data_IF_639050177816
#
_entry.id   IF_639050177816
#
_cell.length_a   1.000
_cell.length_b   1.000
_cell.length_c   1.000
_cell.angle_alpha   90.00
_cell.angle_beta   90.00
_cell.angle_gamma   90.00
#
_symmetry.space_group_name_H-M   'P 1'
#
loop_
_entity.id
_entity.type
_entity.pdbx_description
1 polymer ?
#
# COMPACT_ATOMS: atom_id res chain seq x y z
N UNK A 1 33.18 -8.48 8.39
CA UNK A 1 31.64 -7.25 8.87
C UNK A 1 31.07 -7.10 7.27
N UNK A 2 31.29 -7.32 6.23
CA UNK A 2 30.53 -7.41 5.14
C UNK A 2 29.26 -7.96 4.94
N UNK A 3 29.61 -9.02 5.51
CA UNK A 3 28.16 -9.85 5.30
C UNK A 3 27.08 -9.39 5.63
N UNK A 4 27.03 -8.47 7.05
CA UNK A 4 25.69 -8.24 7.56
C UNK A 4 25.21 -7.03 6.66
N UNK A 5 25.91 -5.85 6.71
CA UNK A 5 24.99 -4.86 5.68
C UNK A 5 24.77 -5.74 4.34
N UNK A 6 25.22 -6.38 3.67
CA UNK A 6 24.89 -6.95 2.38
C UNK A 6 23.19 -7.92 2.72
N UNK A 7 23.57 -8.26 3.69
CA UNK A 7 22.25 -8.88 4.17
C UNK A 7 21.10 -7.73 4.61
N UNK A 8 21.05 -6.81 5.45
CA UNK A 8 20.33 -5.87 5.48
C UNK A 8 20.03 -5.41 4.62
N UNK A 9 20.76 -4.83 3.17
CA UNK A 9 20.58 -4.17 2.04
C UNK A 9 19.36 -4.98 1.61
N UNK A 10 19.77 -6.34 1.64
CA UNK A 10 18.97 -7.69 1.07
C UNK A 10 17.62 -7.82 1.32
N UNK A 11 17.19 -7.57 2.86
CA UNK A 11 16.23 -7.49 3.98
C UNK A 11 15.21 -6.30 3.40
N UNK A 12 15.95 -4.73 3.17
CA UNK A 12 14.98 -3.53 2.73
C UNK A 12 14.94 -3.82 1.70
N UNK A 13 15.59 -4.15 0.71
CA UNK A 13 14.82 -4.35 -0.79
C UNK A 13 13.90 -5.52 -0.68
N UNK A 14 13.74 -6.39 -0.22
CA UNK A 14 12.45 -7.25 0.04
C UNK A 14 11.10 -6.64 0.79
N UNK A 15 11.27 -5.70 1.83
CA UNK A 15 10.27 -5.22 2.21
C UNK A 15 10.22 -3.93 1.33
N UNK A 16 11.06 -3.53 0.34
CA UNK A 16 10.52 -2.13 -0.27
C UNK A 16 9.31 -3.07 -1.12
N UNK A 17 9.72 -4.11 -1.80
CA UNK A 17 8.94 -5.12 -2.24
C UNK A 17 7.68 -5.52 -2.14
N UNK A 18 7.90 -5.74 -1.05
CA UNK A 18 6.60 -6.59 -0.23
C UNK A 18 4.92 -5.04 -0.15
N UNK A 19 6.12 -3.62 0.22
CA UNK A 19 5.35 -2.31 0.88
C UNK A 19 4.71 -1.98 -0.70
N UNK A 20 5.76 -2.16 -1.81
CA UNK A 20 5.03 -2.62 -3.17
C UNK A 20 3.91 -2.87 -3.68
N UNK A 21 3.79 -4.12 -3.11
CA UNK A 21 2.62 -5.28 -3.77
C UNK A 21 1.64 -4.64 -3.03
N UNK A 22 1.90 -4.86 -1.28
CA UNK A 22 0.62 -4.47 -0.62
C UNK A 22 0.21 -2.68 -0.84
N UNK A 23 0.51 -2.12 -1.31
CA UNK A 23 0.01 -0.83 -2.63
C UNK A 23 -0.48 -0.99 -3.41
N UNK A 24 -0.15 -1.84 -4.34
CA UNK A 24 -0.81 -2.59 -5.83
C UNK A 24 -2.16 -3.27 -5.07
N UNK A 25 -2.23 -3.82 -4.12
CA UNK A 25 -3.45 -4.79 -3.98
C UNK A 25 -3.86 -3.81 -2.96
N UNK A 26 -4.36 -2.92 -2.35
CA UNK A 26 -4.68 -1.74 -1.93
C UNK A 26 -5.35 -1.02 -2.73
N UNK A 27 -4.71 -0.48 -4.09
CA UNK A 27 -5.21 0.47 -5.20
C UNK A 27 -6.19 -0.69 -5.30
N UNK A 28 -6.25 -1.60 -6.28
CA UNK A 28 -6.80 -2.50 -7.29
C UNK A 28 -8.51 -3.02 -6.14
N UNK A 29 -8.03 -3.41 -4.69
CA UNK A 29 -9.43 -2.95 -3.75
C UNK A 29 -10.30 -1.46 -3.63
N UNK A 30 -9.58 -0.40 -3.78
CA UNK A 30 -9.95 0.93 -4.12
C UNK A 30 -10.49 0.80 -5.61
N UNK A 31 -10.39 0.72 -6.32
CA UNK A 31 -10.84 1.03 -7.94
C UNK A 31 -12.16 -0.29 -7.46
N UNK A 32 -11.79 -1.68 -7.64
CA UNK A 32 -13.27 -2.31 -7.55
C UNK A 32 -14.01 -1.72 -6.26
N UNK A 33 -13.91 -1.32 -5.25
CA UNK A 33 -14.99 -0.37 -4.58
C UNK A 33 -15.85 0.54 -5.17
N UNK A 34 -14.84 1.61 -5.71
CA UNK A 34 -15.40 2.83 -6.85
C UNK A 34 -16.22 2.02 -7.82
N UNK A 35 -15.82 0.87 -8.39
CA UNK A 35 -16.52 0.06 -9.69
C UNK A 35 -18.09 -0.28 -8.66
N UNK A 36 -18.27 -0.72 -7.58
CA UNK A 36 -19.11 -1.46 -7.12
C UNK A 36 -20.77 -0.36 -6.46
N UNK A 37 -19.23 0.96 -6.06
CA UNK A 37 -20.22 2.01 -5.68
C UNK A 37 -20.86 2.60 -6.95
N UNK A 38 -20.48 2.55 -8.27
CA UNK A 38 -20.75 3.24 -9.21
C UNK A 38 -22.49 2.54 -10.03
N UNK A 39 -22.10 1.26 -9.76
CA UNK A 39 -22.87 0.16 -10.16
C UNK A 39 -24.22 0.36 -9.39
N UNK A 40 -23.60 0.19 -8.24
CA UNK A 40 -24.79 0.71 -6.94
C UNK A 40 -25.72 1.57 -7.55
N UNK A 41 -25.08 2.75 -7.44
CA UNK A 41 -25.60 4.32 -7.86
C UNK A 41 -26.72 4.18 -9.14
N UNK A 42 -26.11 3.63 -10.19
CA UNK A 42 -26.93 3.29 -11.51
C UNK A 42 -28.46 2.65 -11.55
N UNK A 43 -28.11 1.71 -10.24
CA UNK A 43 -29.35 0.98 -10.40
C UNK A 43 -30.49 1.98 -9.26
N UNK A 44 -29.67 3.11 -8.43
CA UNK A 44 -30.75 3.85 -7.66
C UNK A 44 -31.09 4.97 -8.24
N UNK A 45 -29.95 5.10 -9.17
CA UNK A 45 -30.72 5.98 -10.17
C UNK A 45 -31.72 5.35 -11.48
N UNK A 46 -31.71 4.21 -11.80
CA UNK A 46 -32.64 3.82 -12.54
C UNK A 46 -34.16 3.32 -12.09
N UNK A 47 -33.70 3.05 -10.58
CA UNK A 47 -35.25 2.70 -10.15
C UNK A 47 -36.17 3.73 -9.70
N UNK A 48 -35.42 5.03 -9.48
CA UNK A 48 -35.79 6.57 -9.27
C UNK A 48 -36.52 6.58 -10.42
N UNK A 49 -35.88 6.51 -11.71
CA UNK A 49 -36.49 7.28 -13.09
C UNK A 49 -37.60 6.17 -13.25
N UNK A 50 -37.67 4.87 -12.92
CA UNK A 50 -38.95 3.72 -13.50
C UNK A 50 -39.56 4.67 -12.39
N UNK A 51 -39.73 4.53 -11.54
CA UNK A 51 -40.86 4.99 -10.31
C UNK A 51 -41.62 6.69 -11.08
N UNK A 52 -40.68 7.37 -11.68
CA UNK A 52 -41.26 8.55 -11.77
C UNK A 52 -42.18 8.42 -13.55
N UNK A 53 -42.20 7.28 -14.18
CA UNK A 53 -42.24 7.45 -15.43
C UNK A 53 -43.77 6.38 -14.86
N UNK A 54 -43.23 5.53 -14.07
CA UNK A 54 -44.91 4.97 -13.77
C UNK A 54 -45.76 5.62 -12.81
N UNK A 55 -45.11 6.85 -11.96
CA UNK A 55 -46.69 7.64 -12.28
C UNK A 55 -47.35 8.45 -12.77
N UNK A 56 -46.90 8.64 -13.89
CA UNK A 56 -47.39 9.42 -15.17
C UNK A 56 -47.90 8.52 -16.38
N UNK A 57 -48.15 6.78 -15.92
CA UNK A 57 -48.07 5.62 -17.19
C UNK A 57 -49.45 5.47 -16.44
N UNK A 58 -50.12 4.02 -17.24
CA UNK A 58 -51.39 3.42 -18.17
C UNK A 58 -51.87 3.02 -16.61
N UNK A 59 -53.17 2.68 -16.55
CA UNK A 59 -54.49 2.49 -15.87
C UNK A 59 -54.45 0.68 -16.20
N UNK A 60 -53.78 0.08 -16.88
CA UNK A 60 -54.11 -1.45 -17.09
C UNK A 60 -53.11 -2.35 -15.93
N UNK A 61 -54.28 -3.22 -15.57
CA UNK A 61 -53.89 -3.89 -14.47
C UNK A 61 -53.10 -4.84 -14.50
N UNK A 62 -52.34 -5.22 -15.47
CA UNK A 62 -51.65 -6.34 -16.11
C UNK A 62 -49.92 -5.49 -16.52
N UNK A 63 -50.20 -4.36 -16.56
CA UNK A 63 -48.85 -3.72 -16.69
C UNK A 63 -48.42 -2.83 -15.40
N UNK A 64 -49.60 -2.95 -14.61
CA UNK A 64 -49.16 -2.33 -12.91
C UNK A 64 -48.52 -3.73 -12.59
N UNK A 65 -48.84 -5.13 -12.63
CA UNK A 65 -48.83 -6.52 -12.34
C UNK A 65 -47.43 -6.47 -12.36
N UNK A 66 -46.81 -6.84 -14.21
CA UNK A 66 -45.69 -6.87 -14.38
C UNK A 66 -44.26 -5.72 -13.92
N UNK A 67 -44.74 -4.63 -13.97
CA UNK A 67 -43.98 -3.49 -13.07
C UNK A 67 -43.95 -3.81 -11.68
N UNK A 68 -45.07 -4.30 -11.07
CA UNK A 68 -44.60 -4.75 -9.57
C UNK A 68 -43.35 -5.88 -9.34
N UNK A 69 -43.43 -6.69 -10.49
CA UNK A 69 -42.35 -8.30 -10.32
C UNK A 69 -40.93 -7.82 -10.47
N UNK A 70 -41.19 -6.91 -11.52
CA UNK A 70 -39.55 -5.73 -12.06
C UNK A 70 -39.20 -5.27 -11.01
N UNK A 71 -39.76 -4.21 -10.09
CA UNK A 71 -39.49 -3.60 -9.04
C UNK A 71 -38.90 -4.65 -7.34
N UNK A 72 -39.61 -5.69 -7.67
CA UNK A 72 -39.32 -6.63 -6.88
C UNK A 72 -37.55 -6.99 -7.27
N UNK A 73 -37.42 -7.73 -8.50
CA UNK A 73 -36.55 -7.82 -9.18
C UNK A 73 -35.59 -6.84 -8.88
N UNK A 74 -35.71 -5.97 -9.26
CA UNK A 74 -34.40 -4.67 -8.88
C UNK A 74 -33.79 -3.97 -7.70
N UNK A 75 -34.76 -4.54 -6.52
CA UNK A 75 -34.63 -4.40 -5.40
C UNK A 75 -33.79 -5.41 -4.38
N UNK A 76 -33.89 -6.87 -4.86
CA UNK A 76 -33.20 -8.03 -5.13
C UNK A 76 -32.19 -7.81 -5.24
N UNK A 77 -32.07 -7.28 -6.40
CA UNK A 77 -30.19 -6.67 -7.25
C UNK A 77 -29.58 -5.81 -6.39
N UNK A 78 -30.46 -4.77 -6.37
CA UNK A 78 -29.76 -3.77 -5.55
C UNK A 78 -29.30 -4.05 -3.89
N UNK A 79 -30.27 -5.19 -3.24
CA UNK A 79 -29.44 -5.83 -1.79
C UNK A 79 -28.33 -6.43 -2.00
N UNK A 80 -28.32 -7.41 -3.29
CA UNK A 80 -27.34 -8.15 -3.46
C UNK A 80 -25.55 -7.26 -4.14
N UNK A 81 -26.36 -6.37 -4.37
CA UNK A 81 -24.90 -5.08 -5.16
C UNK A 81 -24.44 -4.34 -3.92
N UNK A 82 -25.72 -4.26 -3.08
CA UNK A 82 -25.11 -3.58 -1.58
C UNK A 82 -24.14 -4.17 -0.92
N UNK A 83 -24.56 -5.47 -0.75
CA UNK A 83 -23.84 -7.10 -0.07
C UNK A 83 -21.96 -6.17 -1.13
N UNK A 84 -22.00 -6.63 -2.17
CA UNK A 84 -20.48 -6.38 -2.87
C UNK A 84 -20.08 -5.20 -2.60
N UNK A 85 -20.83 -4.04 -2.62
CA UNK A 85 -20.05 -2.96 -2.19
C UNK A 85 -19.75 -3.09 -0.17
N UNK A 86 -20.76 -4.01 0.58
CA UNK A 86 -19.89 -3.59 1.78
C UNK A 86 -18.47 -4.65 1.90
N UNK A 87 -18.65 -6.04 0.92
CA UNK A 87 -17.25 -6.69 0.98
C UNK A 87 -15.98 -5.92 0.27
N UNK A 88 -16.32 -4.80 -0.78
CA UNK A 88 -15.23 -4.31 -1.31
C UNK A 88 -14.73 -3.15 -0.36
N UNK A 89 -15.63 -2.40 0.50
CA UNK A 89 -14.92 -1.38 1.42
C UNK A 89 -14.25 -2.89 2.42
N UNK A 90 -14.67 -4.17 2.73
CA UNK A 90 -14.22 -4.39 4.28
C UNK A 90 -12.32 -5.00 3.33
N UNK A 91 -12.55 -4.99 2.02
CA UNK A 91 -11.28 -5.57 1.40
C UNK A 91 -10.21 -4.38 1.21
N UNK A 92 -10.89 -3.14 1.03
CA UNK A 92 -10.03 -1.91 0.82
C UNK A 92 -9.50 -1.98 2.31
N UNK A 93 -10.06 -1.68 3.52
CA UNK A 93 -9.61 -1.62 5.10
C UNK A 93 -8.67 -2.70 5.18
N UNK A 94 -9.08 -3.97 4.79
CA UNK A 94 -7.98 -5.35 5.31
C UNK A 94 -6.80 -4.82 4.14
N UNK A 95 -6.75 -4.28 2.76
CA UNK A 95 -5.60 -4.20 1.88
C UNK A 95 -4.99 -2.41 2.56
N UNK A 96 -5.44 -2.09 3.16
CA UNK A 96 -4.79 -0.67 3.92
C UNK A 96 -4.04 -0.89 4.70
N UNK A 97 -4.22 -2.22 6.21
CA UNK A 97 -4.03 -2.91 7.20
C UNK A 97 -2.37 -3.06 6.81
N UNK A 98 -2.46 -3.81 5.48
CA UNK A 98 -1.14 -4.68 4.67
C UNK A 98 -0.41 -3.66 4.84
N UNK A 99 -0.78 -2.79 3.97
CA UNK A 99 0.33 -2.04 3.24
C UNK A 99 0.74 -1.19 4.48
N UNK A 100 0.02 0.06 5.42
CA UNK A 100 0.71 0.43 6.28
C UNK A 100 1.64 -0.67 7.52
N UNK A 101 1.06 -1.73 7.52
CA UNK A 101 2.23 -3.04 8.23
C UNK A 101 3.44 -2.94 7.59
N UNK A 102 3.65 -3.24 6.37
CA UNK A 102 4.57 -3.79 5.58
C UNK A 102 5.43 -2.13 5.24
N UNK A 103 4.79 -0.75 5.22
CA UNK A 103 5.08 0.29 5.40
C UNK A 103 6.20 0.15 6.20
N UNK A 104 5.63 0.13 7.72
CA UNK A 104 6.06 0.60 9.13
C UNK A 104 7.25 -0.39 9.37
N UNK A 105 7.45 -1.93 8.98
CA UNK A 105 8.13 -2.89 8.65
C UNK A 105 9.31 -2.27 7.65
N UNK A 106 9.38 -2.04 6.60
CA UNK A 106 10.34 -1.13 6.00
C UNK A 106 11.18 -0.08 6.29
N UNK A 107 10.28 0.83 7.15
CA UNK A 107 11.22 2.00 8.04
C UNK A 107 11.73 1.75 8.87
N UNK A 108 11.76 0.81 9.87
CA UNK A 108 11.96 0.44 11.01
C UNK A 108 13.69 -0.22 10.40
N UNK A 109 13.12 -0.63 8.97
CA UNK A 109 14.77 -1.84 8.23
C UNK A 109 15.46 -0.42 8.10
N UNK A 110 14.68 0.62 7.31
CA UNK A 110 15.97 1.65 6.52
C UNK A 110 16.44 2.48 7.79
N UNK A 111 15.77 2.76 8.76
CA UNK A 111 16.41 3.29 9.99
C UNK A 111 17.62 2.48 10.88
N UNK A 112 17.45 1.06 10.28
CA UNK A 112 18.05 0.28 11.31
C UNK A 112 19.46 0.08 10.39
N UNK A 113 19.40 0.09 8.92
CA UNK A 113 20.35 0.37 8.35
C UNK A 113 21.12 1.18 8.00
N UNK A 114 20.52 2.14 7.74
CA UNK A 114 21.04 4.04 7.93
C UNK A 114 22.26 4.00 9.36
N UNK A 115 21.58 3.74 10.41
CA UNK A 115 22.66 3.52 11.39
C UNK A 115 24.03 3.11 11.38
N UNK A 116 23.70 1.25 10.93
CA UNK A 116 24.87 0.94 10.56
C UNK A 116 25.61 1.15 9.73
N UNK A 117 25.33 1.76 8.59
CA UNK A 117 26.05 2.30 7.56
C UNK A 117 26.88 4.22 8.52
N UNK A 118 26.45 4.08 9.10
CA UNK A 118 26.75 5.51 10.07
C UNK A 118 28.14 5.12 10.96
N UNK A 119 27.47 4.05 11.69
CA UNK A 119 28.44 3.55 12.71
C UNK A 119 29.88 3.20 11.89
N UNK A 120 29.90 2.31 10.55
CA UNK A 120 30.78 1.44 9.69
C UNK A 120 31.87 2.79 9.46
N UNK A 121 31.23 3.93 8.61
CA UNK A 121 31.37 5.20 8.40
C UNK A 121 32.89 5.90 9.57
N UNK A 122 31.95 5.86 10.51
CA UNK A 122 32.62 6.21 11.83
C UNK A 122 33.91 5.42 12.32
N UNK A 123 33.88 4.29 11.78
CA UNK A 123 34.44 3.25 11.99
C UNK A 123 36.14 3.00 11.22
N UNK A 124 35.67 3.54 10.29
CA UNK A 124 36.77 3.53 8.97
C UNK A 124 37.22 4.84 9.18
N UNK A 125 36.62 6.03 8.97
CA UNK A 125 37.36 7.06 9.48
C UNK A 125 38.49 7.50 10.67
N UNK A 126 38.01 6.52 11.51
CA UNK A 126 38.75 6.44 12.75
C UNK A 126 40.25 5.43 12.75
N UNK A 127 40.18 4.26 11.87
CA UNK A 127 40.89 3.25 11.44
C UNK A 127 41.93 3.97 10.73
N UNK A 128 41.17 4.68 9.42
CA UNK A 128 42.28 5.85 8.76
C UNK A 128 43.03 7.02 9.69
N UNK A 129 42.26 7.11 10.41
CA UNK A 129 43.22 8.64 10.89
C UNK A 129 44.43 7.93 11.79
N UNK A 130 44.45 6.71 12.60
CA UNK A 130 45.29 6.12 13.26
C UNK A 130 46.15 5.80 12.06
N UNK A 131 45.87 5.16 11.17
CA UNK A 131 47.00 4.72 10.75
C UNK A 131 47.67 5.87 9.18
N UNK A 132 47.06 7.19 9.32
CA UNK A 132 47.75 8.19 8.98
C UNK A 132 48.59 8.64 10.23
N UNK A 133 48.64 8.73 11.45
CA UNK A 133 48.94 9.12 12.35
C UNK A 133 50.20 8.35 12.91
N UNK A 134 50.32 6.79 12.72
CA UNK A 134 51.14 5.72 12.93
C UNK A 134 52.43 6.21 11.57
N UNK A 135 51.81 6.45 10.65
CA UNK A 135 52.98 6.66 9.56
C UNK A 135 53.84 7.69 9.62
N UNK A 136 52.86 9.30 10.22
CA UNK A 136 53.54 10.18 10.20
C UNK A 136 54.48 10.25 11.39
N UNK A 137 54.19 9.55 11.95
CA UNK A 137 55.22 8.86 13.91
C UNK A 137 56.29 8.00 13.36
N UNK A 138 55.93 7.35 12.64
CA UNK A 138 57.57 6.38 11.70
C UNK A 138 58.35 7.38 10.69
N UNK A 139 57.83 8.04 9.96
CA UNK A 139 58.14 9.08 9.00
C UNK A 139 59.22 9.55 9.88
N UNK A 140 58.73 10.75 10.57
CA UNK A 140 59.45 10.89 11.90
C UNK A 140 60.55 10.58 12.42
N UNK A 141 60.63 9.16 12.93
CA UNK A 141 61.80 8.42 13.86
C UNK A 141 62.79 8.33 12.15
N UNK A 142 62.35 7.80 11.10
CA UNK A 142 63.16 7.70 10.15
C UNK A 142 63.87 8.96 10.24
N UNK A 143 63.30 10.11 9.85
CA UNK A 143 64.08 11.52 9.62
C UNK A 143 64.61 11.75 10.32
N UNK A 144 64.49 11.76 11.80
CA UNK A 144 65.36 12.25 12.77
C UNK A 144 66.53 11.44 13.27
N UNK A 145 66.78 9.88 12.49
CA UNK A 145 67.90 9.31 12.27
C UNK A 145 68.76 9.01 11.44
N UNK A 146 68.90 10.44 10.90
CA UNK A 146 69.41 10.05 9.40
C UNK A 146 70.20 11.83 9.88
N UNK A 147 70.28 12.03 11.28
CA UNK A 147 71.56 13.24 11.61
C UNK A 147 72.72 12.32 12.77
#
# INVERSE_FOLDING_TARGET
MTQDTAQLDLVLHLRREQERQAGEALRTAQSLLSEEEQRLAALEGYAEEYHGRQAIGPSDPRVLRDARLFLAQLEQTRQAQGHQVLRAREAVETARARWLSARVQREAIERLAGRRQDERRRGEARAEQRQQDELSLAARVVAGSVH
#
